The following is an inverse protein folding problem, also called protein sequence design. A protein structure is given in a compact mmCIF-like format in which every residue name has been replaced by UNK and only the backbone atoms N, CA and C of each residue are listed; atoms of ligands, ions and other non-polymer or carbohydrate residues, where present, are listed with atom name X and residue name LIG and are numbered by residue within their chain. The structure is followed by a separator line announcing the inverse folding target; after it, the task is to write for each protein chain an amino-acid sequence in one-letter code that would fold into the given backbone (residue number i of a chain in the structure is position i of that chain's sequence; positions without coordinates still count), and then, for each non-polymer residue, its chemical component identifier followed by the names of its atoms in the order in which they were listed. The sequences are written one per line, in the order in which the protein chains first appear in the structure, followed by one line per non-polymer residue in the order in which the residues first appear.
data_IF_040278889378
#
_entry.id   IF_040278889378
#
_cell.length_a   1.000
_cell.length_b   1.000
_cell.length_c   1.000
_cell.angle_alpha   90.00
_cell.angle_beta   90.00
_cell.angle_gamma   90.00
#
_symmetry.space_group_name_H-M   'P 1'
#
loop_
_entity.id
_entity.type
_entity.pdbx_description
1 polymer ?
#
# COMPACT_ATOMS: atom_id res chain seq x y z
N UNK A 1 -32.34 72.10 -25.00
CA UNK A 1 -32.77 70.50 -25.64
C UNK A 1 -31.70 69.80 -26.22
N UNK A 2 -31.01 68.91 -25.32
CA UNK A 2 -29.62 68.17 -26.26
C UNK A 2 -30.41 66.98 -26.22
N UNK A 3 -30.57 66.35 -27.65
CA UNK A 3 -30.76 65.34 -28.37
C UNK A 3 -29.35 64.49 -29.69
N UNK A 4 -28.21 64.93 -28.98
CA UNK A 4 -27.39 64.31 -29.94
C UNK A 4 -27.50 61.89 -29.30
N UNK A 5 -28.24 61.35 -30.69
CA UNK A 5 -28.43 59.86 -30.56
C UNK A 5 -26.60 59.63 -30.98
N UNK A 6 -26.69 58.44 -29.77
CA UNK A 6 -25.24 57.53 -30.05
C UNK A 6 -25.25 56.62 -29.79
N UNK A 7 -24.05 55.92 -30.39
CA UNK A 7 -23.55 54.70 -30.47
C UNK A 7 -24.22 53.71 -31.92
N UNK A 8 -23.43 53.24 -32.09
CA UNK A 8 -22.95 51.84 -32.66
C UNK A 8 -21.39 52.01 -31.86
N UNK A 9 -21.69 49.93 -32.11
CA UNK A 9 -20.45 49.32 -32.19
C UNK A 9 -20.91 48.15 -31.38
N UNK A 10 -21.10 46.79 -32.31
CA UNK A 10 -20.61 45.38 -32.10
C UNK A 10 -20.56 44.55 -31.33
N UNK A 11 -21.17 43.17 -31.49
CA UNK A 11 -20.99 41.86 -31.26
C UNK A 11 -19.39 42.13 -30.10
N UNK A 12 -19.95 41.14 -29.31
CA UNK A 12 -18.78 40.00 -28.60
C UNK A 12 -19.80 39.08 -27.64
N UNK A 13 -20.26 37.73 -28.72
CA UNK A 13 -20.29 36.98 -28.24
C UNK A 13 -19.37 36.30 -27.42
N UNK A 14 -18.98 36.12 -25.97
CA UNK A 14 -17.66 35.70 -25.07
C UNK A 14 -18.56 34.86 -25.79
N UNK A 15 -17.51 33.75 -26.30
CA UNK A 15 -16.89 31.79 -25.83
C UNK A 15 -16.98 31.60 -24.33
N UNK A 16 -17.79 31.57 -23.40
CA UNK A 16 -17.77 31.40 -22.07
C UNK A 16 -17.62 29.91 -22.06
N UNK A 17 -15.76 29.20 -22.41
CA UNK A 17 -15.89 27.83 -21.90
C UNK A 17 -16.04 27.45 -20.46
N UNK A 18 -17.32 26.87 -20.22
CA UNK A 18 -17.17 26.77 -18.78
C UNK A 18 -16.42 25.58 -18.07
N UNK A 19 -15.61 26.54 -17.06
CA UNK A 19 -14.88 25.75 -16.55
C UNK A 19 -15.06 24.56 -15.81
N UNK A 20 -16.51 23.93 -15.84
CA UNK A 20 -16.94 22.37 -15.67
C UNK A 20 -16.25 21.76 -15.70
N UNK A 21 -16.01 21.65 -17.30
CA UNK A 21 -15.56 20.70 -17.98
C UNK A 21 -14.33 19.98 -17.49
N UNK A 22 -13.19 21.06 -17.75
CA UNK A 22 -11.68 21.13 -17.28
C UNK A 22 -11.75 20.38 -15.70
N UNK A 23 -12.53 20.67 -14.74
CA UNK A 23 -12.69 20.27 -13.78
C UNK A 23 -13.13 18.97 -13.12
N UNK A 24 -13.81 18.77 -13.68
CA UNK A 24 -14.40 17.30 -13.76
C UNK A 24 -13.33 16.26 -14.20
N UNK A 25 -12.99 16.73 -15.52
CA UNK A 25 -11.61 16.19 -16.17
C UNK A 25 -10.53 15.35 -15.40
N UNK A 26 -10.07 16.78 -14.89
CA UNK A 26 -8.61 16.59 -13.97
C UNK A 26 -9.02 16.08 -12.43
N UNK A 27 -10.45 16.04 -12.08
CA UNK A 27 -10.64 15.56 -10.72
C UNK A 27 -10.71 13.68 -10.78
N UNK A 28 -11.08 13.41 -12.59
CA UNK A 28 -11.11 12.31 -13.02
C UNK A 28 -9.20 11.01 -13.21
N UNK A 29 -8.47 12.09 -13.60
CA UNK A 29 -7.56 12.16 -13.49
C UNK A 29 -6.85 11.40 -12.48
N UNK A 30 -6.70 12.37 -11.94
CA UNK A 30 -6.50 12.16 -10.38
C UNK A 30 -6.71 10.92 -9.60
N UNK A 31 -8.43 10.21 -9.43
CA UNK A 31 -8.77 9.52 -8.89
C UNK A 31 -8.07 8.31 -9.84
N UNK A 32 -8.21 8.08 -11.20
CA UNK A 32 -7.73 7.13 -12.01
C UNK A 32 -6.00 6.73 -12.15
N UNK A 33 -5.03 7.64 -11.58
CA UNK A 33 -4.04 7.63 -11.18
C UNK A 33 -3.58 6.99 -9.77
N UNK A 34 -4.27 7.42 -8.97
CA UNK A 34 -4.30 7.10 -7.46
C UNK A 34 -4.88 5.74 -7.28
N UNK A 35 -5.98 5.38 -7.97
CA UNK A 35 -6.90 3.78 -7.72
C UNK A 35 -5.54 2.97 -8.53
N UNK A 36 -4.84 3.30 -9.58
CA UNK A 36 -3.86 2.42 -10.19
C UNK A 36 -2.56 1.96 -9.33
N UNK A 37 -2.04 3.36 -8.49
CA UNK A 37 -1.33 3.04 -7.91
C UNK A 37 -1.65 2.23 -6.42
N UNK A 38 -2.56 2.35 -6.15
CA UNK A 38 -2.95 1.23 -4.78
C UNK A 38 -3.32 0.06 -5.24
N UNK A 39 -3.89 -0.12 -6.96
CA UNK A 39 -3.79 -1.18 -6.92
C UNK A 39 -2.77 -2.11 -7.27
N UNK A 40 -1.70 -1.51 -7.66
CA UNK A 40 0.01 -2.18 -7.98
C UNK A 40 -0.23 -3.70 -6.81
N UNK A 41 0.90 -4.43 -7.49
CA UNK A 41 0.63 -5.78 -6.95
C UNK A 41 2.17 -6.00 -5.79
N UNK A 42 2.81 -4.94 -6.08
CA UNK A 42 3.96 -5.14 -5.41
C UNK A 42 4.53 -3.26 -5.08
N UNK A 43 5.34 -3.03 -4.24
CA UNK A 43 6.04 -1.41 -4.34
C UNK A 43 6.85 -1.08 -4.98
N UNK A 44 7.33 -1.87 -5.94
CA UNK A 44 8.35 -1.57 -6.76
C UNK A 44 7.52 -1.27 -8.37
N UNK A 45 5.83 -1.97 -9.01
CA UNK A 45 4.87 -1.47 -9.67
C UNK A 45 4.54 -0.58 -8.89
N UNK A 46 4.40 -0.26 -7.77
CA UNK A 46 3.90 1.15 -7.35
C UNK A 46 4.54 2.36 -7.62
N UNK A 47 5.77 2.17 -7.32
CA UNK A 47 7.04 2.71 -7.31
C UNK A 47 6.89 3.97 -8.95
N UNK A 48 7.28 2.78 -9.99
CA UNK A 48 6.79 3.34 -11.38
C UNK A 48 5.62 3.77 -11.49
N UNK A 49 4.08 3.69 -11.03
CA UNK A 49 3.21 4.47 -10.73
C UNK A 49 3.28 5.67 -10.49
N UNK A 50 4.53 6.29 -9.68
CA UNK A 50 4.45 7.61 -9.13
C UNK A 50 4.44 9.02 -9.86
N UNK A 51 5.24 8.80 -10.85
CA UNK A 51 5.54 9.81 -12.06
C UNK A 51 3.75 10.17 -12.79
N UNK A 52 2.94 9.11 -12.45
CA UNK A 52 1.45 9.19 -13.39
C UNK A 52 0.85 10.28 -12.23
N UNK A 53 1.24 9.62 -10.74
CA UNK A 53 0.44 10.55 -10.09
C UNK A 53 0.85 11.94 -10.45
N UNK A 54 2.17 12.31 -9.97
CA UNK A 54 2.32 13.42 -10.34
C UNK A 54 2.25 14.06 -11.57
N UNK A 55 2.27 13.55 -12.66
CA UNK A 55 1.32 14.27 -14.18
C UNK A 55 0.12 14.15 -13.78
N UNK A 56 -0.19 13.73 -13.13
CA UNK A 56 -2.10 14.41 -13.20
C UNK A 56 -2.59 15.63 -12.72
N UNK A 57 -1.03 16.20 -12.10
CA UNK A 57 -1.84 17.85 -12.10
C UNK A 57 -2.61 18.05 -10.27
N UNK A 58 -2.93 16.87 -9.43
CA UNK A 58 -2.47 16.98 -7.85
C UNK A 58 -2.39 17.99 -7.37
N UNK A 59 -2.95 19.25 -6.73
CA UNK A 59 -2.30 19.54 -5.92
C UNK A 59 -1.20 18.29 -4.49
N UNK A 60 0.09 19.59 -4.07
CA UNK A 60 0.34 18.74 -2.76
C UNK A 60 -0.71 18.50 -1.19
N UNK A 61 -1.41 19.41 -1.52
CA UNK A 61 -2.48 19.58 -0.14
C UNK A 61 -3.38 17.78 -0.48
N UNK A 62 -3.84 18.23 -1.42
CA UNK A 62 -4.81 16.72 -2.26
C UNK A 62 -4.07 15.77 -2.20
N UNK A 63 -3.06 15.54 -2.32
CA UNK A 63 -2.42 14.24 -2.78
C UNK A 63 -2.06 13.69 -1.05
N UNK A 64 -1.64 14.95 -0.60
CA UNK A 64 -1.42 14.06 1.01
C UNK A 64 -2.64 13.84 1.88
N UNK A 65 -2.92 14.38 1.72
CA UNK A 65 -5.11 14.06 1.90
C UNK A 65 -5.46 12.33 1.56
N UNK A 66 -5.08 12.41 0.43
CA UNK A 66 -5.60 10.74 -0.26
C UNK A 66 -5.01 10.03 0.11
N UNK A 67 -3.16 10.41 0.43
CA UNK A 67 -1.82 9.20 1.18
C UNK A 67 -2.47 8.82 2.37
N UNK A 68 -3.26 9.89 3.04
CA UNK A 68 -3.13 9.82 4.28
C UNK A 68 -4.73 8.54 4.96
N UNK A 69 -5.42 8.90 3.88
CA UNK A 69 -6.80 7.98 3.55
C UNK A 69 -6.13 6.62 3.43
N UNK A 70 -5.59 6.25 2.65
CA UNK A 70 -4.87 5.53 1.80
C UNK A 70 -6.04 4.46 0.86
N UNK A 71 -5.42 3.12 0.93
CA UNK A 71 -6.24 1.97 -0.44
C UNK A 71 -7.60 2.02 0.35
N UNK A 72 -9.00 2.07 -0.40
CA UNK A 72 -9.80 1.44 -0.03
C UNK A 72 -9.65 0.09 -0.07
N UNK A 73 -10.51 -0.73 1.12
CA UNK A 73 -10.52 -2.15 1.38
C UNK A 73 -11.67 -2.33 1.02
N UNK A 74 -11.62 -3.71 0.03
CA UNK A 74 -13.15 -4.47 -0.63
C UNK A 74 -13.10 -5.50 0.96
N UNK A 75 -14.30 -6.17 0.63
CA UNK A 75 -14.57 -7.56 1.33
C UNK A 75 -13.51 -8.63 1.40
N UNK A 76 -13.08 -9.26 2.17
CA UNK A 76 -12.24 -10.32 2.30
C UNK A 76 -12.55 -11.78 2.75
N UNK A 77 -11.96 -12.69 2.10
CA UNK A 77 -12.18 -14.36 2.72
C UNK A 77 -11.81 -13.76 4.63
N UNK A 78 -12.64 -14.79 5.19
CA UNK A 78 -13.10 -14.67 6.62
C UNK A 78 -12.48 -15.40 6.92
N UNK A 79 -12.03 -15.76 8.67
CA UNK A 79 -11.85 -17.04 8.83
C UNK A 79 -10.05 -16.97 8.91
N UNK A 80 -9.60 -18.39 8.80
CA UNK A 80 -8.80 -18.97 8.69
C UNK A 80 -8.11 -19.32 6.90
N UNK A 81 -7.00 -18.45 6.64
CA UNK A 81 -6.57 -18.16 5.12
C UNK A 81 -5.21 -18.62 5.23
N UNK A 82 -5.06 -19.53 4.90
CA UNK A 82 -3.50 -19.60 4.20
C UNK A 82 -2.77 -19.08 3.16
N UNK A 83 -1.68 -18.92 3.47
CA UNK A 83 -0.84 -17.73 2.75
C UNK A 83 0.96 -18.64 2.07
N UNK A 84 1.69 -18.59 1.61
CA UNK A 84 2.60 -18.82 1.28
C UNK A 84 3.68 -17.62 0.79
N UNK A 85 4.89 -16.91 1.04
CA UNK A 85 5.55 -15.89 0.60
C UNK A 85 6.83 -16.73 0.27
N UNK A 86 7.31 -16.24 -0.94
CA UNK A 86 8.39 -17.19 -1.56
C UNK A 86 9.63 -15.77 -1.62
N UNK A 87 10.85 -16.21 -0.88
CA UNK A 87 11.81 -15.42 -0.90
C UNK A 87 12.67 -15.29 -2.37
N UNK A 88 13.56 -14.66 -2.73
CA UNK A 88 14.42 -14.39 -3.65
C UNK A 88 15.10 -15.53 -4.01
N UNK A 89 15.67 -16.40 -3.14
CA UNK A 89 16.51 -17.38 -2.71
C UNK A 89 15.60 -18.18 -2.84
N UNK A 90 14.45 -18.50 -3.39
CA UNK A 90 13.43 -19.61 -3.32
C UNK A 90 12.91 -20.25 -2.36
N UNK A 91 13.10 -19.64 -1.27
CA UNK A 91 12.53 -20.58 0.10
C UNK A 91 11.01 -20.19 -0.10
N UNK A 92 10.24 -20.71 0.55
CA UNK A 92 8.95 -21.01 0.50
C UNK A 92 8.66 -20.18 2.36
N UNK A 93 7.85 -19.26 2.76
CA UNK A 93 7.70 -19.67 4.10
C UNK A 93 5.87 -19.13 3.93
N UNK A 94 5.39 -20.72 4.84
CA UNK A 94 3.87 -20.30 4.60
C UNK A 94 3.19 -19.44 6.06
N UNK A 95 2.74 -19.29 6.12
CA UNK A 95 1.86 -18.43 7.24
C UNK A 95 0.48 -18.73 7.31
N UNK A 96 -0.49 -17.81 8.32
CA UNK A 96 -2.27 -18.24 8.58
C UNK A 96 -2.53 -17.19 8.64
N UNK A 97 -3.55 -16.05 7.74
CA UNK A 97 -3.80 -15.50 8.72
C UNK A 97 -5.67 -15.94 9.16
N UNK A 98 -5.82 -15.40 10.75
CA UNK A 98 -6.96 -15.33 11.51
C UNK A 98 -7.72 -14.13 10.89
N UNK A 99 -8.93 -14.02 10.18
CA UNK A 99 -9.66 -12.75 10.04
C UNK A 99 -10.96 -13.07 10.59
N UNK A 100 -11.65 -12.29 11.07
CA UNK A 100 -12.77 -12.03 12.19
C UNK A 100 -13.88 -12.63 10.93
N UNK A 101 -14.70 -13.51 11.30
CA UNK A 101 -16.06 -13.65 10.53
C UNK A 101 -16.72 -12.38 10.62
N UNK A 102 -16.51 -11.35 11.50
CA UNK A 102 -17.40 -9.80 11.29
C UNK A 102 -16.31 -9.02 10.93
N UNK A 103 -15.36 -9.61 9.73
CA UNK A 103 -14.65 -8.65 8.68
C UNK A 103 -15.37 -7.52 8.07
N UNK A 104 -15.36 -6.25 8.47
CA UNK A 104 -15.96 -5.25 7.52
C UNK A 104 -15.28 -4.42 6.90
N UNK A 105 -14.58 -4.34 6.12
CA UNK A 105 -13.50 -3.17 5.14
C UNK A 105 -13.62 -1.78 5.54
N UNK A 106 -14.53 -1.22 6.18
CA UNK A 106 -14.77 0.18 6.43
C UNK A 106 -14.22 -0.37 7.81
N UNK A 107 -13.77 -0.95 8.82
CA UNK A 107 -12.79 -0.75 9.70
C UNK A 107 -11.99 -1.24 10.17
N UNK A 108 -11.03 -0.33 11.05
CA UNK A 108 -9.92 -0.78 11.08
C UNK A 108 -9.37 -1.46 12.25
N UNK A 109 -8.49 -2.65 11.78
CA UNK A 109 -8.68 -4.18 12.76
C UNK A 109 -7.25 -3.67 13.27
N UNK A 110 -6.59 -3.65 14.32
CA UNK A 110 -5.45 -4.18 14.92
C UNK A 110 -4.85 -5.23 13.78
N UNK A 111 -3.33 -5.60 14.27
CA UNK A 111 -3.26 -6.93 13.13
C UNK A 111 -2.23 -7.68 14.47
N UNK A 112 -1.89 -8.33 14.68
CA UNK A 112 -0.77 -9.19 15.55
C UNK A 112 -0.17 -9.83 14.87
N UNK A 113 1.08 -10.20 15.13
CA UNK A 113 2.00 -11.12 14.37
C UNK A 113 2.00 -12.10 15.45
N UNK A 114 1.50 -13.26 15.36
CA UNK A 114 1.77 -14.23 16.59
C UNK A 114 2.91 -15.49 16.40
N UNK A 115 4.36 -15.17 16.96
CA UNK A 115 5.22 -16.05 17.33
C UNK A 115 5.02 -17.34 17.27
N UNK A 116 5.25 -18.71 16.91
CA UNK A 116 5.74 -19.79 18.57
C UNK A 116 6.45 -20.14 18.38
N UNK A 117 6.79 -20.65 19.43
CA UNK A 117 7.98 -21.40 20.49
C UNK A 117 8.20 -22.84 19.54
N UNK A 118 9.35 -22.99 19.87
CA UNK A 118 9.91 -24.31 19.72
C UNK A 118 10.28 -24.89 18.52
N UNK A 119 10.74 -23.48 17.57
CA UNK A 119 11.29 -23.57 16.68
C UNK A 119 12.30 -23.81 16.07
N UNK A 120 13.48 -24.60 17.03
CA UNK A 120 14.62 -25.58 16.77
C UNK A 120 14.63 -26.44 16.81
N UNK A 121 13.29 -27.06 17.94
CA UNK A 121 12.83 -28.66 17.45
C UNK A 121 11.74 -28.69 15.82
N UNK A 122 11.33 -28.29 15.44
CA UNK A 122 11.21 -27.93 13.55
C UNK A 122 12.27 -28.27 12.19
N UNK A 123 12.02 -28.83 11.99
CA UNK A 123 12.98 -28.97 10.83
C UNK A 123 12.07 -28.84 9.10
N UNK A 124 10.73 -28.00 9.24
CA UNK A 124 9.84 -27.56 8.13
C UNK A 124 9.23 -26.34 8.84
N UNK A 125 8.75 -25.62 7.95
CA UNK A 125 7.75 -24.84 7.54
C UNK A 125 6.06 -25.17 7.98
N UNK A 126 5.97 -26.51 7.46
CA UNK A 126 4.97 -27.04 7.30
C UNK A 126 3.55 -26.51 8.41
N UNK A 127 2.38 -25.76 8.44
CA UNK A 127 1.54 -25.70 8.81
C UNK A 127 1.01 -26.73 10.43
N UNK A 128 0.80 -26.36 11.20
CA UNK A 128 0.60 -26.88 12.44
C UNK A 128 -0.63 -26.58 13.05
N UNK A 129 -1.28 -27.83 13.03
CA UNK A 129 -2.56 -27.98 13.48
C UNK A 129 -3.43 -27.05 12.38
N UNK A 130 -4.79 -26.26 12.94
CA UNK A 130 -5.79 -25.83 11.95
C UNK A 130 -5.20 -24.47 11.57
N UNK A 131 -3.95 -23.86 12.62
CA UNK A 131 -3.63 -22.55 12.10
C UNK A 131 -4.66 -21.51 12.66
N UNK A 132 -5.52 -21.77 13.62
CA UNK A 132 -5.87 -20.81 14.35
C UNK A 132 -5.02 -20.20 15.46
N UNK A 133 -5.50 -19.14 15.83
CA UNK A 133 -4.97 -18.50 17.25
C UNK A 133 -5.31 -19.19 18.42
N UNK A 134 -6.39 -19.72 18.44
CA UNK A 134 -7.11 -20.42 19.55
C UNK A 134 -7.50 -19.55 20.75
N UNK A 135 -6.96 -20.33 21.79
CA UNK A 135 -7.02 -19.82 23.20
C UNK A 135 -6.42 -18.19 23.77
N UNK A 136 -5.43 -18.12 22.59
CA UNK A 136 -4.69 -17.37 22.74
C UNK A 136 -5.52 -15.66 21.86
N UNK A 137 -6.53 -16.18 21.62
CA UNK A 137 -7.44 -14.68 21.12
C UNK A 137 -7.61 -13.83 22.20
N UNK A 138 -6.99 -12.37 21.93
CA UNK A 138 -7.85 -11.60 22.57
C UNK A 138 -8.96 -10.85 22.32
N UNK A 139 -9.23 -9.97 22.25
CA UNK A 139 -10.11 -8.63 21.62
C UNK A 139 -9.95 -8.84 19.94
N UNK A 140 -11.31 -8.55 19.43
CA UNK A 140 -11.38 -8.50 17.85
C UNK A 140 -10.36 -8.32 17.40
N UNK A 141 -9.42 -8.59 16.43
CA UNK A 141 -8.09 -8.54 15.23
C UNK A 141 -7.75 -9.69 14.75
N UNK A 142 -6.81 -8.51 13.33
CA UNK A 142 -6.48 -9.67 12.49
C UNK A 142 -5.16 -10.32 13.33
N UNK A 143 -4.77 -12.11 12.93
CA UNK A 143 -3.45 -12.85 13.37
C UNK A 143 -2.68 -12.70 12.22
N UNK A 144 -1.44 -12.69 12.47
CA UNK A 144 -0.58 -13.28 11.21
C UNK A 144 -0.05 -14.24 12.01
N UNK A 145 -0.07 -15.57 11.71
CA UNK A 145 0.49 -16.88 12.42
C UNK A 145 1.96 -16.95 11.50
N UNK A 146 3.04 -17.03 11.58
CA UNK A 146 4.28 -16.92 10.41
C UNK A 146 4.96 -18.32 10.97
N UNK A 147 5.31 -19.76 9.73
CA UNK A 147 6.21 -20.60 10.65
C UNK A 147 7.18 -20.79 10.34
N UNK A 148 8.47 -20.78 11.32
CA UNK A 148 9.52 -20.88 11.39
C UNK A 148 10.00 -22.01 11.51
N UNK A 149 11.14 -22.35 11.79
CA UNK A 149 11.67 -24.04 12.10
C UNK A 149 13.18 -23.88 12.24
N UNK A 150 14.00 -24.56 12.52
CA UNK A 150 15.51 -24.75 12.66
C UNK A 150 16.38 -23.99 11.72
N UNK A 151 16.02 -24.25 10.74
CA UNK A 151 17.31 -23.45 9.37
C UNK A 151 16.89 -21.81 9.16
N UNK A 152 15.54 -21.96 9.71
CA UNK A 152 14.89 -20.22 9.16
C UNK A 152 14.45 -19.68 11.00
N UNK A 153 15.36 -19.83 11.75
CA UNK A 153 14.51 -19.14 13.11
C UNK A 153 13.98 -17.87 13.08
N UNK A 154 12.91 -17.54 13.77
CA UNK A 154 12.80 -15.90 13.95
C UNK A 154 14.18 -14.90 13.98
N UNK A 155 13.67 -13.63 12.84
CA UNK A 155 14.56 -12.75 13.04
C UNK A 155 15.86 -12.94 12.36
N UNK A 156 15.91 -13.84 11.19
CA UNK A 156 16.50 -14.04 10.30
C UNK A 156 15.92 -12.96 8.97
N UNK A 157 16.91 -12.66 8.44
CA UNK A 157 16.73 -11.86 7.43
C UNK A 157 15.37 -12.14 6.52
N UNK A 158 15.58 -13.39 6.27
CA UNK A 158 14.26 -13.71 5.16
C UNK A 158 12.87 -13.93 5.73
N UNK A 159 13.40 -13.81 7.32
CA UNK A 159 11.39 -13.93 8.09
C UNK A 159 11.21 -12.52 8.10
N UNK A 160 11.81 -11.65 8.30
CA UNK A 160 11.17 -10.26 8.29
C UNK A 160 11.10 -9.42 7.13
N UNK A 161 11.77 -9.91 6.32
CA UNK A 161 11.70 -9.74 4.69
C UNK A 161 10.34 -9.96 4.01
N UNK A 162 8.94 -9.35 3.81
CA UNK A 162 8.35 -9.58 2.75
C UNK A 162 9.78 -9.14 1.62
N UNK A 163 10.22 -9.97 1.04
CA UNK A 163 11.20 -9.54 -0.24
C UNK A 163 10.12 -9.04 -1.38
N UNK A 164 10.92 -8.12 -2.47
CA UNK A 164 12.26 -8.25 -2.43
C UNK A 164 12.67 -6.04 -1.86
N UNK A 165 13.33 -6.17 -0.83
CA UNK A 165 13.99 -4.96 -0.38
C UNK A 165 15.46 -5.07 -1.06
N UNK A 166 15.61 -4.22 -2.42
CA UNK A 166 16.81 -4.16 -2.86
C UNK A 166 16.52 -2.90 -3.13
N UNK A 167 17.11 -2.03 -1.95
CA UNK A 167 18.45 -1.20 -1.41
C UNK A 167 19.37 -1.07 -0.36
N UNK A 168 20.35 -1.70 0.11
CA UNK A 168 21.43 -2.18 0.65
C UNK A 168 21.15 -0.58 1.76
N UNK A 169 21.15 0.23 1.68
CA UNK A 169 21.10 1.81 2.58
C UNK A 169 20.22 1.83 3.60
N UNK A 170 19.21 1.73 3.84
CA UNK A 170 18.06 1.70 4.48
C UNK A 170 17.85 1.48 6.12
N UNK A 171 18.77 0.88 6.72
CA UNK A 171 19.21 -0.44 8.10
C UNK A 171 20.34 -0.10 8.13
N UNK A 172 21.31 0.58 8.02
CA UNK A 172 22.31 0.35 8.81
C UNK A 172 23.00 1.90 9.06
N UNK A 173 22.30 3.06 9.98
CA UNK A 173 22.96 3.94 10.45
C UNK A 173 22.66 4.11 11.78
N UNK A 174 23.92 3.24 11.99
CA UNK A 174 25.03 4.22 13.29
C UNK A 174 26.06 3.87 12.97
N UNK A 175 27.09 4.82 12.84
CA UNK A 175 28.55 5.19 12.95
C UNK A 175 28.60 5.34 11.33
N UNK A 176 29.11 6.51 10.81
CA UNK A 176 29.79 7.07 9.35
C UNK A 176 30.50 6.31 8.64
N UNK A 177 30.37 6.72 7.15
CA UNK A 177 31.51 7.38 6.68
C UNK A 177 31.54 6.60 4.91
N UNK A 178 31.38 7.21 4.14
CA UNK A 178 31.46 7.15 2.62
C UNK A 178 30.77 6.32 1.66
N UNK A 179 29.38 7.00 1.03
CA UNK A 179 29.27 6.60 -0.23
C UNK A 179 29.48 7.59 -1.24
N UNK A 180 30.58 7.40 -2.09
CA UNK A 180 30.93 8.66 -3.20
C UNK A 180 30.85 7.93 -3.99
N UNK A 181 29.98 8.02 -4.65
CA UNK A 181 29.68 7.78 -6.31
C UNK A 181 30.81 7.88 -7.31
N UNK A 182 31.14 6.77 -7.81
CA UNK A 182 31.93 7.06 -9.11
C UNK A 182 31.25 6.06 -9.88
N UNK A 183 30.46 7.26 -11.05
CA UNK A 183 30.37 6.62 -12.33
C UNK A 183 31.74 6.66 -13.40
N UNK A 184 32.26 5.64 -13.76
CA UNK A 184 32.37 5.53 -15.40
C UNK A 184 31.81 4.32 -15.77
#
# INVERSE_FOLDING_TARGET
MARHVAIVIAVACALVASPAGHQAAQTSAVDVAFDTFWAAASPDEAAVLVDRVVRSGVGFDEAYRRLQRGRTYTAQRTGIVRFQNRTPDGVEHHYTLNVPDTYDPGRRYQVRIHLHGGVGGRGTNAPVGTGAIGALAGAEQIYVIPYAWADRPWWRQDQVLPAPTTSPCTKRRRSQASCRSTAT
#
